data_IF_028476557811
#
_entry.id   IF_028476557811
#
_cell.length_a   1.000
_cell.length_b   1.000
_cell.length_c   1.000
_cell.angle_alpha   90.00
_cell.angle_beta   90.00
_cell.angle_gamma   90.00
#
_symmetry.space_group_name_H-M   'P 1'
#
loop_
_entity.id
_entity.type
_entity.pdbx_description
1 polymer ?
#
# COMPACT_ATOMS: atom_id res chain seq x y z
N UNK A 1 10.22 -46.45 10.57
CA UNK A 1 10.13 -46.79 11.54
C UNK A 1 9.43 -45.96 12.12
N UNK A 2 8.31 -46.14 12.81
CA UNK A 2 7.95 -45.10 13.64
C UNK A 2 7.93 -45.44 14.62
N UNK A 3 8.09 -44.18 14.98
CA UNK A 3 9.43 -43.83 16.73
C UNK A 3 7.75 -43.26 17.35
N UNK A 4 7.52 -44.08 18.55
CA UNK A 4 6.25 -43.41 19.79
C UNK A 4 6.15 -44.70 20.95
N UNK A 5 5.41 -44.48 21.83
CA UNK A 5 4.80 -44.87 22.79
C UNK A 5 3.14 -45.24 22.49
N UNK A 6 2.81 -46.16 22.96
CA UNK A 6 1.56 -46.37 23.02
C UNK A 6 0.74 -46.25 24.17
N UNK A 7 -0.36 -44.84 23.49
CA UNK A 7 -0.74 -44.26 25.03
C UNK A 7 -1.49 -45.15 26.26
N UNK A 8 -1.59 -46.38 26.11
CA UNK A 8 -2.02 -47.42 26.70
C UNK A 8 -0.98 -47.99 27.65
N UNK A 9 0.32 -48.27 26.84
CA UNK A 9 1.49 -48.71 27.59
C UNK A 9 2.06 -47.78 28.22
N UNK A 10 1.84 -46.11 27.97
CA UNK A 10 2.15 -44.94 29.14
C UNK A 10 1.48 -45.08 30.63
N UNK A 11 0.14 -45.37 30.08
CA UNK A 11 -0.82 -45.39 30.96
C UNK A 11 -0.61 -46.63 32.13
N UNK A 12 -0.58 -47.50 31.65
CA UNK A 12 -0.26 -48.73 32.81
C UNK A 12 1.15 -48.20 33.21
N UNK A 13 2.12 -47.83 32.70
CA UNK A 13 3.52 -47.29 33.29
C UNK A 13 3.17 -46.68 34.31
N UNK A 14 2.39 -45.41 35.15
CA UNK A 14 2.19 -44.55 35.46
C UNK A 14 1.28 -45.40 36.56
N UNK A 15 0.39 -46.43 36.62
CA UNK A 15 -0.02 -46.24 37.17
C UNK A 15 0.48 -47.67 38.47
N UNK A 16 1.55 -48.66 37.60
CA UNK A 16 2.36 -49.15 38.08
C UNK A 16 3.40 -48.89 38.92
N UNK A 17 3.14 -47.61 38.74
CA UNK A 17 4.36 -46.54 40.06
C UNK A 17 3.33 -45.84 40.61
N UNK A 18 2.33 -46.00 41.18
CA UNK A 18 0.88 -45.41 41.95
C UNK A 18 0.55 -44.06 42.03
N UNK A 19 1.12 -43.86 39.91
CA UNK A 19 0.50 -42.24 39.36
C UNK A 19 -0.50 -42.67 39.04
N UNK A 20 -1.54 -42.12 38.98
CA UNK A 20 -2.62 -41.71 37.83
C UNK A 20 -2.57 -40.26 37.12
N UNK A 21 -2.22 -40.41 36.00
CA UNK A 21 -2.08 -39.61 34.44
C UNK A 21 -3.40 -39.72 33.46
N UNK A 22 -4.36 -38.22 33.78
CA UNK A 22 -5.04 -38.20 33.05
C UNK A 22 -4.35 -37.75 31.37
N UNK A 23 -4.21 -37.97 30.37
CA UNK A 23 -4.10 -37.70 29.15
C UNK A 23 -4.73 -36.62 28.50
N UNK A 24 -5.97 -36.60 28.39
CA UNK A 24 -7.13 -35.68 28.32
C UNK A 24 -7.71 -36.76 26.85
N UNK A 25 -8.81 -35.99 26.36
CA UNK A 25 -9.14 -36.74 25.14
C UNK A 25 -8.70 -36.61 24.35
N UNK A 26 -8.17 -37.61 22.96
CA UNK A 26 -7.47 -38.78 22.02
C UNK A 26 -6.91 -37.31 21.63
N UNK A 27 -5.90 -37.30 20.83
CA UNK A 27 -5.61 -36.02 20.21
C UNK A 27 -7.01 -35.93 18.88
N UNK A 28 -7.02 -35.07 18.81
CA UNK A 28 -8.30 -34.77 17.67
C UNK A 28 -7.47 -35.40 16.52
N UNK A 29 -8.35 -36.19 15.85
CA UNK A 29 -8.48 -35.87 14.44
C UNK A 29 -8.38 -34.71 13.57
N UNK A 30 -7.17 -34.56 13.22
CA UNK A 30 -7.39 -33.33 12.34
C UNK A 30 -7.97 -34.04 11.18
N UNK A 31 -9.14 -33.88 11.08
CA UNK A 31 -9.90 -34.04 9.82
C UNK A 31 -8.94 -33.13 8.74
N UNK A 32 -7.88 -33.17 7.94
CA UNK A 32 -7.73 -31.78 7.15
C UNK A 32 -9.13 -31.25 6.44
N UNK A 33 -9.30 -29.90 6.90
CA UNK A 33 -10.43 -29.32 6.87
C UNK A 33 -10.25 -28.65 5.45
N UNK A 34 -9.93 -29.43 4.28
CA UNK A 34 -10.03 -28.54 3.23
C UNK A 34 -10.86 -27.74 2.76
N UNK A 35 -11.49 -26.73 3.44
CA UNK A 35 -12.37 -26.22 3.22
C UNK A 35 -11.93 -24.94 3.87
N UNK A 36 -10.83 -24.54 2.77
CA UNK A 36 -10.37 -22.88 2.59
C UNK A 36 -11.51 -22.26 1.56
N UNK A 37 -12.43 -22.31 1.31
CA UNK A 37 -13.23 -22.05 0.20
C UNK A 37 -13.18 -20.59 -0.31
N UNK A 38 -12.16 -20.01 0.19
CA UNK A 38 -12.01 -18.55 -0.14
C UNK A 38 -10.43 -18.33 -0.49
N UNK A 39 -9.58 -19.31 -0.25
CA UNK A 39 -7.87 -18.91 -0.50
C UNK A 39 -7.79 -18.68 -1.87
N UNK A 40 -7.85 -17.16 -2.34
CA UNK A 40 -6.87 -16.69 -3.54
C UNK A 40 -5.82 -18.32 -4.02
N UNK A 41 -5.89 -18.38 -5.24
CA UNK A 41 -5.27 -19.93 -5.65
C UNK A 41 -3.99 -18.73 -6.24
N UNK A 42 -2.59 -19.55 -5.94
CA UNK A 42 -1.50 -19.38 -6.40
C UNK A 42 -1.49 -18.60 -7.45
N UNK A 43 -2.37 -19.05 -8.81
CA UNK A 43 -2.40 -19.28 -10.37
C UNK A 43 -3.34 -17.54 -10.01
N UNK A 44 -4.30 -17.22 -9.37
CA UNK A 44 -5.20 -16.53 -9.23
C UNK A 44 -4.20 -15.03 -8.75
N UNK A 45 -3.40 -14.87 -7.97
CA UNK A 45 -2.71 -13.90 -7.10
C UNK A 45 -1.56 -14.19 -8.41
N UNK A 46 -0.75 -14.78 -9.10
CA UNK A 46 0.14 -14.26 -10.34
C UNK A 46 -0.63 -13.72 -11.20
N UNK A 47 -2.05 -13.92 -12.24
CA UNK A 47 -2.75 -13.50 -12.80
C UNK A 47 -2.63 -12.06 -12.88
N UNK A 48 -3.52 -12.12 -10.88
CA UNK A 48 -3.38 -10.38 -10.26
C UNK A 48 -2.15 -9.22 -10.49
N UNK A 49 -0.86 -10.43 -10.26
CA UNK A 49 0.48 -9.05 -10.62
C UNK A 49 0.66 -9.49 -12.02
N UNK A 50 0.34 -10.20 -12.63
CA UNK A 50 0.83 -9.79 -14.27
C UNK A 50 -0.40 -8.13 -14.54
N UNK A 51 -1.85 -8.70 -14.53
CA UNK A 51 -2.17 -7.19 -14.95
C UNK A 51 -2.20 -6.31 -13.88
N UNK A 52 -1.53 -6.52 -12.84
CA UNK A 52 -1.19 -5.26 -11.76
C UNK A 52 -0.19 -4.25 -12.50
N UNK A 53 1.04 -5.01 -13.11
CA UNK A 53 2.43 -4.74 -14.27
C UNK A 53 2.11 -4.38 -15.51
N UNK A 54 0.44 -4.69 -15.72
CA UNK A 54 0.64 -4.19 -17.58
C UNK A 54 -0.20 -2.83 -17.11
N UNK A 55 -0.90 -2.84 -16.39
CA UNK A 55 -1.25 -1.20 -15.73
C UNK A 55 -0.96 -0.35 -15.37
N UNK A 56 0.35 -0.80 -14.33
CA UNK A 56 1.61 -0.19 -14.03
C UNK A 56 2.22 0.35 -15.44
N UNK A 57 2.15 0.19 -16.55
CA UNK A 57 2.63 -0.06 -17.68
C UNK A 57 2.20 0.85 -18.74
N UNK A 58 1.15 0.65 -18.62
CA UNK A 58 0.19 1.54 -19.09
C UNK A 58 0.06 3.00 -18.99
N UNK A 59 0.18 3.04 -17.21
CA UNK A 59 -0.14 4.22 -16.49
C UNK A 59 1.09 5.14 -16.70
N UNK A 60 1.97 4.49 -16.37
CA UNK A 60 3.55 5.24 -16.70
C UNK A 60 3.72 5.74 -18.02
N UNK A 61 3.38 5.02 -19.16
CA UNK A 61 3.45 5.12 -20.72
C UNK A 61 2.78 6.54 -21.00
N UNK A 62 1.11 7.22 -19.60
CA UNK A 62 0.90 8.29 -20.05
C UNK A 62 1.76 9.14 -19.59
N UNK A 63 2.49 9.44 -18.76
CA UNK A 63 3.27 10.13 -17.96
C UNK A 63 4.29 11.01 -18.80
N UNK A 64 4.48 12.14 -18.69
CA UNK A 64 5.19 12.57 -19.60
C UNK A 64 6.81 12.04 -19.53
N UNK A 65 7.90 11.74 -20.95
CA UNK A 65 8.82 11.15 -20.71
C UNK A 65 9.57 11.74 -19.64
N UNK A 66 10.85 11.18 -19.42
CA UNK A 66 11.83 11.77 -18.49
C UNK A 66 11.50 11.96 -17.11
N UNK A 67 10.21 12.64 -16.56
CA UNK A 67 9.62 13.27 -15.91
C UNK A 67 10.09 12.63 -14.32
N UNK A 68 11.16 13.84 -13.84
CA UNK A 68 11.90 13.38 -12.50
C UNK A 68 13.09 12.72 -12.86
N UNK A 69 13.43 12.15 -13.90
CA UNK A 69 14.23 11.13 -13.75
C UNK A 69 15.84 11.98 -13.76
N UNK A 70 16.01 13.29 -14.34
CA UNK A 70 17.08 13.90 -14.52
C UNK A 70 17.46 14.79 -12.98
N UNK A 71 16.41 15.24 -12.71
CA UNK A 71 16.19 16.12 -11.06
C UNK A 71 15.19 15.67 -10.27
N UNK A 72 15.51 15.71 -9.17
CA UNK A 72 14.57 15.59 -7.99
C UNK A 72 13.65 17.04 -8.37
N UNK A 73 14.16 18.04 -8.22
CA UNK A 73 13.53 19.42 -8.17
C UNK A 73 12.98 20.11 -9.51
N UNK A 74 12.13 19.17 -10.63
CA UNK A 74 11.57 18.78 -11.31
C UNK A 74 10.42 20.05 -11.53
N UNK A 75 10.53 21.23 -12.14
CA UNK A 75 9.38 22.29 -11.87
C UNK A 75 7.83 21.14 -12.08
N UNK A 76 7.66 20.45 -13.22
CA UNK A 76 6.93 19.81 -14.17
C UNK A 76 6.38 18.73 -12.87
N UNK A 77 7.39 18.20 -12.20
CA UNK A 77 7.06 16.95 -11.62
C UNK A 77 6.29 17.88 -10.13
N UNK A 78 7.01 18.80 -9.57
CA UNK A 78 6.61 19.74 -8.39
C UNK A 78 5.32 20.21 -8.77
N UNK A 79 4.82 20.57 -9.51
CA UNK A 79 3.58 21.23 -10.04
C UNK A 79 2.47 20.54 -10.50
N UNK A 80 2.64 19.52 -10.75
CA UNK A 80 1.64 17.89 -10.76
C UNK A 80 1.62 17.45 -9.51
N UNK A 81 2.52 17.74 -8.07
CA UNK A 81 2.61 16.96 -6.99
C UNK A 81 1.60 18.09 -6.15
N UNK A 82 1.97 19.50 -6.38
CA UNK A 82 0.68 20.24 -5.91
C UNK A 82 -0.01 20.49 -6.27
N UNK A 83 -0.52 20.33 -7.49
CA UNK A 83 -1.95 19.91 -7.63
C UNK A 83 -3.14 18.93 -7.18
N UNK A 84 -2.01 17.74 -6.94
CA UNK A 84 -2.76 16.77 -6.50
C UNK A 84 -2.68 16.76 -4.86
N UNK A 85 -2.13 17.50 -4.37
CA UNK A 85 -1.78 17.86 -3.07
C UNK A 85 -2.79 18.86 -2.77
N UNK A 86 -3.19 20.37 -3.52
CA UNK A 86 -2.95 21.79 -2.53
C UNK A 86 -4.58 21.93 -3.04
N UNK A 87 -4.62 20.85 -4.33
CA UNK A 87 -5.99 21.56 -5.54
C UNK A 87 -6.59 20.59 -5.69
N UNK A 88 -6.18 19.10 -4.81
CA UNK A 88 -7.13 17.60 -5.11
C UNK A 88 -8.84 17.92 -5.16
N UNK A 89 -9.00 18.56 -4.05
CA UNK A 89 -10.39 19.54 -3.59
C UNK A 89 -10.89 20.38 -4.07
N UNK A 90 -10.38 21.05 -5.11
CA UNK A 90 -10.69 22.38 -5.76
C UNK A 90 -12.06 22.21 -6.83
N UNK A 91 -13.36 22.81 -5.89
CA UNK A 91 -14.89 22.78 -6.55
C UNK A 91 -14.73 24.23 -7.27
N UNK A 92 -14.84 24.68 -8.61
CA UNK A 92 -15.13 25.81 -8.76
C UNK A 92 -16.64 26.52 -8.60
N UNK A 93 -17.64 25.74 -8.03
CA UNK A 93 -18.97 26.24 -7.49
C UNK A 93 -18.07 26.80 -6.15
N UNK A 94 -17.39 26.51 -5.78
CA UNK A 94 -17.05 26.72 -3.99
C UNK A 94 -15.28 26.70 -3.71
N UNK A 95 -15.28 27.94 -4.89
CA UNK A 95 -13.98 28.17 -4.73
C UNK A 95 -13.38 28.85 -3.45
N UNK A 96 -14.17 29.79 -2.71
CA UNK A 96 -13.71 29.99 -1.49
C UNK A 96 -13.62 29.29 0.03
N UNK A 97 -14.41 27.85 -0.54
CA UNK A 97 -13.78 27.09 0.37
C UNK A 97 -12.71 25.73 0.38
N UNK A 98 -12.32 25.91 -0.86
CA UNK A 98 -12.05 24.60 -1.66
C UNK A 98 -10.67 25.14 -2.62
N UNK A 99 -10.44 26.48 -2.52
CA UNK A 99 -8.97 26.72 -3.21
C UNK A 99 -7.96 26.44 -2.22
N UNK A 100 -6.81 25.93 -2.86
CA UNK A 100 -5.49 26.18 -2.14
C UNK A 100 -4.51 27.33 -2.00
N UNK A 101 -3.94 27.26 -1.33
CA UNK A 101 -3.06 28.59 -0.30
C UNK A 101 -2.01 29.19 -1.21
N UNK A 102 -2.15 29.58 -2.36
CA UNK A 102 -1.19 30.01 -3.65
C UNK A 102 -0.03 31.22 -2.45
N UNK A 103 -0.18 31.74 -1.50
CA UNK A 103 0.66 32.25 -0.86
C UNK A 103 1.50 31.11 -0.13
N UNK A 104 0.92 29.91 0.19
CA UNK A 104 2.19 29.08 1.46
C UNK A 104 3.08 28.41 -0.12
N UNK A 105 2.07 27.84 -0.89
CA UNK A 105 2.74 27.04 -1.85
C UNK A 105 3.73 28.03 -2.20
N UNK A 106 3.84 29.17 -2.67
CA UNK A 106 4.79 29.83 -3.32
C UNK A 106 6.28 29.85 -2.07
N UNK A 107 6.12 30.66 -0.73
CA UNK A 107 6.08 30.18 0.02
C UNK A 107 7.03 29.07 0.48
N UNK A 108 6.71 27.90 0.58
CA UNK A 108 7.36 26.25 0.54
C UNK A 108 8.12 26.37 -0.70
N UNK A 109 7.97 26.64 -1.58
CA UNK A 109 8.72 26.93 -2.95
C UNK A 109 10.34 27.42 -2.72
N UNK A 110 9.87 28.39 -2.24
CA UNK A 110 10.98 29.41 -1.87
C UNK A 110 11.80 28.96 -0.95
N UNK A 111 11.39 28.54 0.39
CA UNK A 111 12.09 27.92 1.26
C UNK A 111 12.65 26.72 0.61
N UNK A 112 12.33 25.85 -0.25
CA UNK A 112 12.69 24.60 -1.29
C UNK A 112 14.44 25.16 -1.45
N UNK A 113 14.16 26.39 -2.08
CA UNK A 113 15.11 27.08 -2.69
C UNK A 113 15.07 28.15 -4.33
N UNK A 114 13.55 27.88 -4.50
CA UNK A 114 13.51 28.43 -6.15
C UNK A 114 13.12 29.66 -5.72
N UNK A 115 13.67 30.39 -6.48
CA UNK A 115 13.69 32.18 -6.68
C UNK A 115 12.52 32.35 -7.17
N UNK A 116 11.69 33.27 -6.32
CA UNK A 116 10.22 33.87 -6.14
C UNK A 116 10.02 33.55 -7.65
N UNK A 117 10.29 33.95 -9.37
CA UNK A 117 9.49 34.01 -10.28
C UNK A 117 9.90 32.09 -10.32
N UNK A 118 10.69 31.27 -10.32
CA UNK A 118 10.12 30.42 -10.53
C UNK A 118 9.30 29.85 -9.79
N UNK A 119 8.78 29.97 -8.37
CA UNK A 119 8.24 29.44 -7.68
C UNK A 119 6.54 29.93 -8.05
N UNK A 120 6.73 31.02 -8.27
CA UNK A 120 4.98 31.68 -9.23
C UNK A 120 4.99 30.80 -10.24
N UNK A 121 5.97 30.48 -11.11
CA UNK A 121 5.96 29.79 -12.67
C UNK A 121 5.39 28.32 -12.31
N UNK A 122 6.03 27.78 -11.43
CA UNK A 122 5.72 26.33 -10.88
C UNK A 122 3.84 26.55 -10.23
N UNK A 123 3.73 27.56 -9.36
CA UNK A 123 2.35 27.55 -8.77
C UNK A 123 1.69 28.04 -9.81
N UNK A 124 1.51 28.97 -10.89
CA UNK A 124 0.65 28.82 -12.37
C UNK A 124 0.28 27.73 -12.52
N UNK A 125 1.41 27.02 -12.73
CA UNK A 125 1.20 25.87 -13.77
C UNK A 125 0.46 24.80 -12.78
N UNK A 126 0.52 24.38 -11.41
CA UNK A 126 -0.15 23.83 -10.43
C UNK A 126 -1.48 23.87 -10.77
N UNK A 127 -1.89 25.63 -10.31
CA UNK A 127 -3.39 25.99 -10.61
C UNK A 127 -4.19 25.63 -11.55
N UNK A 128 -5.36 25.33 -11.00
CA UNK A 128 -6.38 24.83 -11.72
C UNK A 128 -7.21 26.54 -12.71
N UNK A 129 -6.81 27.75 -11.81
CA UNK A 129 -8.03 28.50 -11.89
C UNK A 129 -7.30 29.15 -13.04
N UNK A 130 -8.04 29.67 -14.08
CA UNK A 130 -8.02 30.69 -15.32
C UNK A 130 -7.48 31.69 -14.74
N UNK A 131 -6.23 32.28 -14.88
CA UNK A 131 -5.70 33.58 -14.58
C UNK A 131 -5.76 34.60 -15.89
N UNK A 132 -6.48 35.09 -16.10
CA UNK A 132 -6.93 36.07 -17.36
C UNK A 132 -6.29 37.20 -17.87
#
# INVERSE_FOLDING_TARGET
>A
MGYGFKRQELTDFFHSKGKHVNFGVPPMSFEDSSDLDGALTLNDALAEVESLKSRVRDLEALLPILLGEYRNDDPLLLAIQIRNKDWLDYDPDNDRATRGNQAAIIHDLEKRGFPKRQAEAIELVACPIKRG
#
